data_IF_413111522506
#
_entry.id   IF_413111522506
#
_cell.length_a   1.000
_cell.length_b   1.000
_cell.length_c   1.000
_cell.angle_alpha   90.00
_cell.angle_beta   90.00
_cell.angle_gamma   90.00
#
_symmetry.space_group_name_H-M   'P 1'
#
loop_
_entity.id
_entity.type
_entity.pdbx_description
1 polymer ?
#
# COMPACT_ATOMS: atom_id res chain seq x y z
N UNK A 1 -16.65 22.72 39.51
CA UNK A 1 -16.92 22.57 37.53
C UNK A 1 -15.74 23.11 36.76
N UNK A 2 -14.88 23.60 36.56
CA UNK A 2 -13.97 23.76 35.72
C UNK A 2 -12.92 22.81 35.91
N UNK A 3 -12.66 22.00 36.61
CA UNK A 3 -11.66 21.08 36.65
C UNK A 3 -11.82 19.48 36.28
N UNK A 4 -13.20 19.25 36.07
CA UNK A 4 -13.45 18.10 36.13
C UNK A 4 -14.08 18.32 34.10
N UNK A 5 -14.48 19.49 33.45
CA UNK A 5 -14.26 20.01 32.43
C UNK A 5 -13.16 19.67 31.46
N UNK A 6 -12.02 20.06 31.68
CA UNK A 6 -10.55 19.91 31.41
C UNK A 6 -10.63 18.46 31.20
N UNK A 7 -10.35 17.69 32.48
CA UNK A 7 -9.48 16.73 32.03
C UNK A 7 -10.59 15.61 31.12
N UNK A 8 -12.13 16.09 30.82
CA UNK A 8 -12.51 14.90 30.15
C UNK A 8 -12.30 15.19 28.47
N UNK A 9 -11.93 16.57 28.50
CA UNK A 9 -11.67 17.50 27.21
C UNK A 9 -10.06 16.74 26.57
N UNK A 10 -9.31 16.50 27.55
CA UNK A 10 -7.91 15.53 27.28
C UNK A 10 -7.81 14.50 27.08
N UNK A 11 -8.69 14.05 27.69
CA UNK A 11 -9.32 12.10 27.60
C UNK A 11 -9.77 12.34 26.26
N UNK A 12 -10.43 12.74 25.83
CA UNK A 12 -10.73 12.87 24.63
C UNK A 12 -9.83 13.17 23.11
N UNK A 13 -8.99 14.11 23.51
CA UNK A 13 -8.15 14.46 22.77
C UNK A 13 -7.24 13.23 22.35
N UNK A 14 -6.70 12.40 23.54
CA UNK A 14 -5.64 11.57 23.38
C UNK A 14 -6.35 10.52 22.90
N UNK A 15 -7.62 9.93 23.04
CA UNK A 15 -8.31 8.96 22.16
C UNK A 15 -8.12 9.14 20.83
N UNK A 16 -8.86 9.87 20.41
CA UNK A 16 -8.30 10.05 19.30
C UNK A 16 -7.14 10.20 18.42
N UNK A 17 -6.14 11.04 18.50
CA UNK A 17 -4.55 10.51 18.19
C UNK A 17 -4.38 9.24 18.76
N UNK A 18 -4.75 8.39 19.01
CA UNK A 18 -4.82 7.25 19.30
C UNK A 18 -4.81 6.31 18.58
N UNK A 19 -5.93 6.61 18.01
CA UNK A 19 -6.80 5.55 17.15
C UNK A 19 -6.51 5.67 15.73
N UNK A 20 -6.02 7.34 15.45
CA UNK A 20 -5.29 7.45 14.32
C UNK A 20 -4.02 6.90 13.98
N UNK A 21 -3.03 6.99 15.00
CA UNK A 21 -1.97 6.14 15.01
C UNK A 21 -2.03 4.38 14.53
N UNK A 22 -2.70 4.23 15.54
CA UNK A 22 -3.52 2.69 15.05
C UNK A 22 -3.45 2.23 13.67
N UNK A 23 -4.44 3.11 13.23
CA UNK A 23 -4.78 2.85 11.92
C UNK A 23 -3.72 3.32 10.53
N UNK A 24 -2.71 4.50 10.92
CA UNK A 24 -1.40 5.15 10.02
C UNK A 24 -1.04 3.43 9.96
N UNK A 25 -0.68 2.84 11.56
CA UNK A 25 0.23 1.87 11.25
C UNK A 25 -0.05 0.48 10.58
N UNK A 26 -1.39 -0.23 10.83
CA UNK A 26 -2.11 -0.89 9.97
C UNK A 26 -1.88 -1.11 8.71
N UNK A 27 -2.27 0.48 7.77
CA UNK A 27 -2.00 0.51 7.14
C UNK A 27 0.05 0.00 6.17
N UNK A 28 0.57 0.62 7.30
CA UNK A 28 2.42 0.33 6.73
C UNK A 28 2.24 -1.17 7.04
N UNK A 29 1.82 -1.64 7.73
CA UNK A 29 1.78 -3.19 7.73
C UNK A 29 1.09 -3.49 6.69
N UNK A 30 0.35 -3.35 6.05
CA UNK A 30 -0.23 -3.97 4.75
C UNK A 30 0.30 -3.96 3.90
N UNK A 31 0.71 -2.37 3.59
CA UNK A 31 2.15 -2.13 2.57
C UNK A 31 3.10 -2.97 2.63
N UNK A 32 3.97 -3.49 3.81
CA UNK A 32 5.04 -4.21 4.05
C UNK A 32 4.65 -5.59 3.37
N UNK A 33 3.47 -6.30 4.09
CA UNK A 33 3.37 -7.80 3.66
C UNK A 33 3.07 -7.87 1.91
N UNK A 34 2.20 -6.92 1.28
CA UNK A 34 2.16 -6.82 -0.04
C UNK A 34 3.72 -6.09 -0.77
N UNK A 35 4.79 -5.63 -0.50
CA UNK A 35 5.86 -5.42 -0.82
C UNK A 35 6.90 -6.91 -0.40
N UNK A 36 6.44 -7.58 0.70
CA UNK A 36 6.96 -8.95 1.15
C UNK A 36 6.36 -10.07 0.16
N UNK A 37 5.36 -10.09 -0.86
CA UNK A 37 4.48 -10.92 -1.61
C UNK A 37 4.93 -10.72 -3.03
N UNK A 38 5.40 -9.53 -3.29
CA UNK A 38 5.97 -8.80 -4.45
C UNK A 38 6.80 -9.36 -4.53
N UNK A 39 7.98 -9.26 -3.54
CA UNK A 39 9.50 -9.78 -3.40
C UNK A 39 9.56 -11.65 -3.83
N UNK A 40 8.50 -11.78 -2.96
CA UNK A 40 8.79 -13.54 -3.11
C UNK A 40 7.94 -14.20 -4.40
N UNK A 41 7.40 -13.42 -5.36
CA UNK A 41 6.41 -13.89 -6.54
C UNK A 41 5.76 -14.59 -6.28
N UNK A 42 4.42 -14.52 -4.95
CA UNK A 42 3.36 -14.89 -4.41
C UNK A 42 2.55 -14.25 -4.74
N UNK A 43 1.85 -14.82 -6.25
CA UNK A 43 0.85 -13.84 -6.83
C UNK A 43 -0.79 -13.94 -5.91
N UNK A 44 -0.95 -15.01 -5.24
CA UNK A 44 -2.22 -15.39 -4.42
C UNK A 44 -2.15 -14.46 -3.17
N UNK A 45 -1.00 -14.14 -2.28
CA UNK A 45 -0.73 -13.46 -1.42
C UNK A 45 -0.95 -11.77 -2.02
N UNK A 46 0.04 -11.37 -3.02
CA UNK A 46 -0.19 -9.74 -3.52
C UNK A 46 -2.13 -9.77 -3.91
N UNK A 47 -2.54 -10.54 -5.02
CA UNK A 47 -4.08 -10.12 -4.91
C UNK A 47 -5.13 -10.35 -3.49
N UNK A 48 -4.23 -10.77 -2.46
CA UNK A 48 -5.29 -10.79 -1.08
C UNK A 48 -5.56 -9.33 -0.61
N UNK A 49 -4.21 -8.41 -0.95
CA UNK A 49 -4.03 -6.88 -0.52
C UNK A 49 -5.01 -5.95 -0.92
N UNK A 50 -5.86 -6.42 -2.29
CA UNK A 50 -6.83 -5.45 -3.06
C UNK A 50 -8.57 -6.00 -2.72
N UNK A 51 -9.03 -5.05 -3.13
CA UNK A 51 -10.37 -5.28 -3.30
C UNK A 51 -10.76 -5.04 -5.02
N UNK A 52 -11.68 -5.94 -5.15
CA UNK A 52 -12.10 -5.62 -6.68
C UNK A 52 -13.71 -5.01 -7.11
N UNK A 53 -13.55 -4.39 -7.97
CA UNK A 53 -12.65 -4.28 -8.56
C UNK A 53 -11.59 -3.02 -8.62
N UNK A 54 -10.65 -3.25 -8.88
CA UNK A 54 -9.08 -2.64 -8.72
C UNK A 54 -8.81 -1.41 -10.29
N UNK A 55 -8.33 -0.50 -9.68
CA UNK A 55 -8.16 0.33 -10.85
C UNK A 55 -6.61 0.60 -10.89
N UNK A 56 -5.80 0.16 -11.94
CA UNK A 56 -4.39 0.32 -12.11
C UNK A 56 -3.90 1.53 -12.94
N UNK A 57 -3.17 2.97 -12.35
CA UNK A 57 -3.05 3.70 -13.31
C UNK A 57 -1.74 3.81 -13.33
N UNK A 58 -1.01 3.76 -14.52
CA UNK A 58 0.44 3.92 -14.90
C UNK A 58 0.23 4.71 -16.20
N UNK A 59 1.30 4.00 -17.51
CA UNK A 59 1.25 5.11 -18.46
C UNK A 59 -0.17 4.75 -19.48
N UNK A 60 -0.94 3.66 -18.88
CA UNK A 60 -2.51 3.48 -19.25
C UNK A 60 -3.14 3.35 -17.91
N UNK A 61 -4.52 3.35 -17.94
CA UNK A 61 -5.52 2.99 -16.66
C UNK A 61 -6.43 1.65 -17.42
N UNK A 62 -5.51 1.15 -16.30
CA UNK A 62 -6.90 -0.42 -16.22
C UNK A 62 -7.79 -0.54 -15.08
N UNK A 63 -8.62 -0.91 -15.81
CA UNK A 63 -9.84 -1.90 -14.24
C UNK A 63 -9.33 -3.57 -14.17
N UNK A 64 -9.29 -4.31 -13.41
CA UNK A 64 -9.05 -5.21 -13.47
C UNK A 64 -10.27 -6.34 -12.13
N UNK A 65 -10.66 -6.76 -12.62
CA UNK A 65 -12.22 -7.29 -12.13
C UNK A 65 -12.06 -8.31 -11.08
N UNK A 66 -10.97 -9.00 -10.73
CA UNK A 66 -10.88 -9.95 -10.15
C UNK A 66 -9.77 -10.29 -9.83
N UNK A 67 -9.21 -11.16 -9.23
CA UNK A 67 -7.62 -11.78 -9.05
C UNK A 67 -7.19 -12.38 -10.18
N UNK A 68 -7.90 -12.89 -10.93
CA UNK A 68 -7.04 -13.76 -12.14
C UNK A 68 -6.28 -12.57 -12.73
N UNK A 69 -7.26 -11.41 -13.03
CA UNK A 69 -7.15 -10.34 -13.95
C UNK A 69 -6.07 -9.55 -13.44
N UNK A 70 -5.74 -9.49 -12.25
CA UNK A 70 -4.43 -9.21 -11.17
C UNK A 70 -3.17 -10.03 -11.21
N UNK A 71 -3.37 -10.99 -11.17
CA UNK A 71 -2.49 -11.91 -11.33
C UNK A 71 -1.74 -12.32 -12.93
N UNK A 72 -2.85 -11.59 -13.54
CA UNK A 72 -1.66 -11.81 -15.11
C UNK A 72 -0.95 -10.29 -15.30
N UNK A 73 -2.07 -9.33 -14.92
CA UNK A 73 -0.69 -8.16 -15.03
C UNK A 73 0.30 -8.03 -14.28
N UNK A 74 0.38 -8.62 -13.12
CA UNK A 74 1.39 -8.68 -12.18
C UNK A 74 2.25 -9.98 -13.20
N UNK A 75 1.89 -10.79 -13.31
CA UNK A 75 3.01 -11.90 -14.21
C UNK A 75 3.48 -10.94 -15.56
N UNK A 76 2.72 -10.21 -15.87
CA UNK A 76 3.11 -9.51 -17.44
C UNK A 76 4.31 -7.79 -16.88
N UNK A 77 3.90 -7.69 -15.55
CA UNK A 77 4.91 -6.53 -15.13
C UNK A 77 6.38 -7.38 -14.47
N UNK A 78 6.17 -8.49 -13.87
CA UNK A 78 7.42 -8.67 -13.30
C UNK A 78 8.22 -9.91 -14.05
N UNK A 79 7.86 -10.18 -15.19
CA UNK A 79 8.36 -10.26 -16.68
C UNK A 79 9.30 -9.51 -17.26
N UNK A 80 9.27 -8.52 -16.97
CA UNK A 80 10.00 -6.95 -17.77
C UNK A 80 11.13 -7.10 -16.63
N UNK A 81 11.05 -7.48 -15.13
CA UNK A 81 11.96 -7.19 -14.11
C UNK A 81 13.59 -7.96 -14.80
N UNK A 82 14.74 -7.39 -15.00
CA UNK A 82 15.81 -8.33 -15.01
C UNK A 82 15.94 -9.67 -14.48
N UNK A 83 16.50 -10.69 -14.77
CA UNK A 83 17.00 -12.06 -14.46
C UNK A 83 17.79 -12.27 -13.16
N UNK A 84 18.74 -11.13 -12.56
CA UNK A 84 19.47 -11.03 -11.39
C UNK A 84 18.36 -10.02 -10.96
N UNK A 85 17.40 -9.56 -11.08
CA UNK A 85 16.67 -9.04 -9.90
C UNK A 85 16.74 -9.44 -8.48
N UNK A 86 16.81 -8.86 -7.20
CA UNK A 86 17.16 -9.62 -6.36
C UNK A 86 15.81 -9.14 -5.01
N UNK A 87 15.65 -7.58 -4.74
CA UNK A 87 14.77 -7.29 -3.98
C UNK A 87 13.95 -5.81 -3.77
N UNK A 88 13.22 -5.20 -3.52
CA UNK A 88 13.08 -3.74 -3.47
C UNK A 88 12.99 -3.46 -1.82
N UNK A 89 13.36 -2.09 -1.69
CA UNK A 89 13.37 -1.41 -0.68
C UNK A 89 12.17 -0.35 -1.29
N UNK A 90 11.85 -0.19 0.47
CA UNK A 90 10.65 0.97 -0.14
C UNK A 90 10.79 2.33 1.25
N UNK A 91 10.49 3.08 0.61
CA UNK A 91 10.21 4.54 1.72
C UNK A 91 8.53 5.17 2.04
N UNK A 92 7.88 5.00 2.97
CA UNK A 92 6.07 4.98 2.48
C UNK A 92 6.03 6.57 3.61
N UNK A 93 4.78 7.39 3.27
CA UNK A 93 4.29 8.21 3.79
C UNK A 93 2.88 7.37 3.95
N UNK A 94 1.79 8.33 5.02
CA UNK A 94 0.85 7.35 5.10
C UNK A 94 -0.26 8.79 5.11
N UNK A 95 -1.34 9.36 4.86
CA UNK A 95 -2.28 10.59 4.81
C UNK A 95 -3.74 9.81 5.01
N UNK A 96 -4.31 10.62 5.90
CA UNK A 96 -6.05 10.19 5.80
C UNK A 96 -6.23 11.30 5.06
N UNK A 97 -7.46 10.45 4.13
CA UNK A 97 -8.49 10.71 3.52
C UNK A 97 -9.67 11.65 3.73
N UNK A 98 -10.33 10.11 4.68
CA UNK A 98 -11.61 10.45 5.18
C UNK A 98 -11.45 9.56 6.26
N UNK A 99 -12.36 9.11 7.08
CA UNK A 99 -12.62 7.95 8.04
C UNK A 99 -12.48 6.61 7.84
N UNK A 100 -13.07 6.12 5.92
CA UNK A 100 -12.49 5.34 5.29
C UNK A 100 -11.65 5.11 4.72
N UNK A 101 -10.76 6.10 4.28
CA UNK A 101 -10.33 6.19 2.98
C UNK A 101 -8.34 6.72 3.42
N UNK A 102 -7.64 6.07 3.15
CA UNK A 102 -6.19 6.21 2.99
C UNK A 102 -5.42 6.64 1.98
N UNK A 103 -4.39 7.49 1.91
CA UNK A 103 -3.57 7.42 0.45
C UNK A 103 -1.86 7.06 1.55
N UNK A 104 -1.48 6.36 0.41
CA UNK A 104 -0.27 5.63 0.77
C UNK A 104 0.81 5.92 -0.08
N UNK A 105 1.48 7.12 0.04
CA UNK A 105 2.81 7.11 -0.89
C UNK A 105 3.65 6.27 -0.66
N UNK A 106 4.39 5.20 -1.74
CA UNK A 106 5.60 5.14 -1.80
C UNK A 106 6.43 4.98 -2.77
N UNK A 107 7.52 5.04 -1.96
CA UNK A 107 9.18 5.42 -3.37
C UNK A 107 9.89 3.61 -2.76
N UNK A 108 9.96 3.13 -4.21
CA UNK A 108 10.97 1.91 -4.10
C UNK A 108 11.85 2.34 -4.58
N UNK A 109 12.76 1.04 -4.57
CA UNK A 109 14.07 1.15 -5.04
C UNK A 109 13.99 -0.26 -5.62
N UNK A 110 14.85 -0.91 -6.48
CA UNK A 110 15.41 -2.32 -6.76
C UNK A 110 16.68 -2.32 -7.45
N UNK A 111 16.95 -3.82 -7.02
CA UNK A 111 18.29 -3.60 -6.75
C UNK A 111 18.40 -5.23 -7.46
N UNK A 112 19.41 -5.46 -8.09
CA UNK A 112 20.38 -6.76 -8.54
C UNK A 112 20.97 -7.29 -7.16
N UNK A 113 21.50 -8.63 -7.80
CA UNK A 113 21.66 -9.59 -6.91
C UNK A 113 23.26 -9.01 -6.54
N UNK A 114 23.99 -7.82 -7.45
CA UNK A 114 25.39 -7.34 -6.88
C UNK A 114 25.32 -6.21 -6.07
N UNK A 115 23.77 -6.16 -5.46
CA UNK A 115 23.15 -4.41 -4.49
C UNK A 115 23.27 -3.49 -5.61
N UNK A 116 23.30 -3.48 -6.82
CA UNK A 116 23.24 -2.09 -7.47
C UNK A 116 22.18 -2.15 -7.37
N UNK A 117 21.21 -0.69 -7.56
CA UNK A 117 20.13 0.27 -7.82
C UNK A 117 20.07 0.03 -9.38
N UNK A 118 19.08 -0.47 -10.04
CA UNK A 118 18.70 -0.31 -11.60
C UNK A 118 17.03 0.37 -11.37
N UNK A 119 16.24 0.70 -10.67
CA UNK A 119 15.20 1.35 -10.79
C UNK A 119 14.80 1.44 -9.59
N UNK A 120 14.01 2.81 -9.99
CA UNK A 120 13.09 3.44 -8.80
C UNK A 120 11.64 3.89 -9.30
N UNK A 121 11.05 4.36 -8.68
CA UNK A 121 9.98 5.29 -8.49
C UNK A 121 8.62 5.39 -7.33
N UNK A 122 7.77 5.67 -7.61
CA UNK A 122 6.88 6.06 -6.78
C UNK A 122 5.67 5.69 -7.23
N UNK A 123 4.70 5.31 -6.03
CA UNK A 123 3.41 4.50 -6.28
C UNK A 123 2.34 5.42 -5.22
N UNK A 124 1.00 5.85 -5.06
CA UNK A 124 0.04 5.99 -4.78
C UNK A 124 -0.46 4.69 -4.36
N UNK A 125 -0.99 4.31 -3.75
CA UNK A 125 -1.90 3.30 -3.24
C UNK A 125 -2.86 3.71 -2.34
N UNK A 126 -4.51 3.97 -2.64
CA UNK A 126 -5.57 4.28 -1.90
C UNK A 126 -5.84 2.74 -1.44
N UNK A 127 -6.39 2.88 -0.48
CA UNK A 127 -7.04 1.92 0.77
C UNK A 127 -8.01 2.57 1.09
N UNK A 128 -8.77 1.39 1.51
CA UNK A 128 -10.11 1.45 1.87
C UNK A 128 -10.29 0.61 3.34
N UNK A 129 -11.03 0.76 3.92
CA UNK A 129 -11.13 -0.43 5.40
C UNK A 129 -12.37 -1.57 4.66
N UNK A 130 -12.15 -2.53 4.84
CA UNK A 130 -13.41 -3.48 4.72
C UNK A 130 -13.35 -4.20 5.80
N UNK A 131 -14.45 -5.17 6.24
CA UNK A 131 -14.22 -6.43 7.44
C UNK A 131 -12.98 -7.41 6.72
N UNK A 132 -12.68 -7.30 6.02
CA UNK A 132 -11.35 -8.18 6.03
C UNK A 132 -10.21 -7.33 6.40
N UNK A 133 -9.91 -6.04 6.55
CA UNK A 133 -8.88 -4.86 7.21
C UNK A 133 -8.83 -3.97 5.81
N UNK A 134 -7.48 -3.38 5.71
CA UNK A 134 -7.23 -2.42 4.81
C UNK A 134 -7.04 -3.13 3.27
N UNK A 135 -7.67 -2.15 2.47
CA UNK A 135 -7.27 -3.18 0.69
C UNK A 135 -7.17 -2.22 0.11
N UNK A 136 -6.42 -2.09 -0.80
CA UNK A 136 -5.97 -1.49 -1.98
C UNK A 136 -7.52 -1.63 -2.98
N UNK A 137 -7.60 -0.31 -3.18
CA UNK A 137 -8.50 -0.07 -4.56
C UNK A 137 -8.16 0.63 -5.73
N UNK A 138 -7.36 1.25 -5.60
CA UNK A 138 -6.55 2.36 -6.71
C UNK A 138 -5.43 2.33 -6.18
N UNK A 139 -4.02 2.04 -7.24
CA UNK A 139 -3.03 2.15 -7.49
C UNK A 139 -2.76 2.53 -8.39
N UNK A 140 -1.73 4.08 -8.58
CA UNK A 140 -0.38 4.44 -9.55
C UNK A 140 0.53 4.72 -9.21
N UNK A 141 1.34 3.96 -10.26
CA UNK A 141 2.50 4.15 -10.41
C UNK A 141 3.31 5.14 -11.48
N UNK A 142 3.93 5.97 -11.14
CA UNK A 142 5.22 6.78 -12.33
C UNK A 142 6.42 5.85 -12.58
N UNK A 143 6.39 4.23 -12.11
CA UNK A 143 7.58 3.81 -12.87
C UNK A 143 6.92 2.76 -13.43
N UNK A 144 7.07 3.21 -14.81
CA UNK A 144 6.77 2.01 -16.15
C UNK A 144 7.86 1.88 -17.07
#
# INVERSE_FOLDING_TARGET
MGVMNKLLTTIILLCFSVAANGQETEIKEVQQGYVEDFIAFDYDGMTAHFTYPVMIMGSTTKILENPEALINYYKSLISELPENYSHSTTEVEVRKINNSTWLLVSTFYRYNTNGDMFQSGTTQNFYIETNDGWKMFLRQSTAL
#
